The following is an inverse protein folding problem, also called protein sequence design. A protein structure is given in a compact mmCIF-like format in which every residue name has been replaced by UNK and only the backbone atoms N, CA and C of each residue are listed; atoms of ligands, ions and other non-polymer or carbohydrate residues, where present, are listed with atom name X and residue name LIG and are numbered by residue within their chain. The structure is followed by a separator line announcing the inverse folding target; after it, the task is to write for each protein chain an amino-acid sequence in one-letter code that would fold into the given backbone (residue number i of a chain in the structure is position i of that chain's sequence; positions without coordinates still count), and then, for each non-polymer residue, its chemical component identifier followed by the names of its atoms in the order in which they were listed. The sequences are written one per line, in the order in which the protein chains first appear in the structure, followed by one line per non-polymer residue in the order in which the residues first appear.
data_IF_872635815187
#
_entry.id   IF_872635815187
#
_cell.length_a   1.000
_cell.length_b   1.000
_cell.length_c   1.000
_cell.angle_alpha   90.00
_cell.angle_beta   90.00
_cell.angle_gamma   90.00
#
_symmetry.space_group_name_H-M   'P 1'
#
loop_
_entity.id
_entity.type
_entity.pdbx_description
1 polymer ?
#
# COMPACT_ATOMS: atom_id res chain seq x y z
N UNK A 1 17.23 -9.24 17.90
CA UNK A 1 18.35 -9.03 16.68
C UNK A 1 17.66 -7.65 16.29
N UNK A 2 18.57 -6.96 15.74
CA UNK A 2 17.68 -6.01 15.04
C UNK A 2 16.82 -6.65 13.75
N UNK A 3 15.84 -6.04 13.35
CA UNK A 3 14.73 -6.77 12.16
C UNK A 3 15.38 -6.42 10.79
N UNK A 4 16.43 -7.27 10.77
CA UNK A 4 16.90 -6.93 8.86
C UNK A 4 15.25 -6.85 8.09
N UNK A 5 15.22 -7.54 8.04
CA UNK A 5 14.00 -7.25 7.02
C UNK A 5 13.08 -5.88 6.93
N UNK A 6 13.86 -4.82 8.39
CA UNK A 6 12.88 -3.29 8.35
C UNK A 6 13.98 -2.56 8.06
N UNK A 7 14.60 -2.91 6.86
CA UNK A 7 15.64 -1.96 6.42
C UNK A 7 15.49 -0.72 6.24
N UNK A 8 16.35 0.09 6.29
CA UNK A 8 15.73 1.82 5.83
C UNK A 8 15.84 1.59 4.35
N UNK A 9 14.77 2.82 4.02
CA UNK A 9 14.86 3.24 2.64
C UNK A 9 15.98 2.77 1.58
N UNK A 10 16.97 3.79 2.48
CA UNK A 10 18.17 4.05 1.77
C UNK A 10 18.95 2.17 1.62
N UNK A 11 18.84 1.35 2.72
CA UNK A 11 19.41 0.08 3.10
C UNK A 11 18.91 -0.52 1.83
N UNK A 12 17.77 -0.74 1.86
CA UNK A 12 16.63 -1.62 1.12
C UNK A 12 17.08 -1.36 -0.96
N UNK A 13 17.21 0.27 -0.87
CA UNK A 13 17.42 0.49 -2.34
C UNK A 13 18.92 0.06 -2.63
N UNK A 14 19.97 0.23 -1.44
CA UNK A 14 21.30 0.19 -1.48
C UNK A 14 21.65 -1.43 -2.20
N UNK A 15 20.53 -2.94 -1.35
CA UNK A 15 20.81 -3.76 -1.24
C UNK A 15 20.31 -4.40 -2.64
N UNK A 16 19.32 -3.62 -3.28
CA UNK A 16 18.90 -3.88 -4.66
C UNK A 16 20.00 -3.70 -5.43
N UNK A 17 20.40 -2.73 -5.29
CA UNK A 17 21.28 -1.55 -6.16
C UNK A 17 22.88 -2.54 -6.31
N UNK A 18 23.07 -3.30 -5.46
CA UNK A 18 24.22 -4.21 -5.36
C UNK A 18 24.08 -5.31 -5.62
N UNK A 19 23.12 -5.94 -6.82
CA UNK A 19 22.99 -7.07 -6.91
C UNK A 19 22.28 -7.60 -5.89
N UNK A 20 21.88 -7.25 -4.26
CA UNK A 20 21.11 -7.96 -3.80
C UNK A 20 20.03 -8.45 -3.90
N UNK A 21 19.23 -9.15 -3.17
CA UNK A 21 17.88 -9.08 -3.36
C UNK A 21 16.99 -8.90 -2.60
N UNK A 22 16.37 -7.80 -2.82
CA UNK A 22 15.65 -6.88 -2.57
C UNK A 22 14.15 -7.81 -3.21
N UNK A 23 14.28 -8.79 -2.37
CA UNK A 23 13.21 -9.31 -3.05
C UNK A 23 11.71 -9.19 -1.82
N UNK A 24 11.03 -8.58 -2.94
CA UNK A 24 9.84 -8.11 -2.05
C UNK A 24 8.38 -8.22 -3.15
N UNK A 25 7.18 -8.75 -2.37
CA UNK A 25 6.04 -8.90 -3.03
C UNK A 25 5.54 -7.60 -3.56
N UNK A 26 6.17 -7.41 -4.85
CA UNK A 26 5.54 -6.15 -5.37
C UNK A 26 4.04 -6.33 -6.29
N UNK A 27 3.19 -5.85 -6.20
CA UNK A 27 2.09 -6.21 -6.41
C UNK A 27 1.27 -4.79 -7.55
N UNK A 28 0.63 -4.59 -8.32
CA UNK A 28 0.15 -3.92 -9.16
C UNK A 28 -1.12 -4.06 -9.62
N UNK A 29 -1.59 -2.89 -8.87
CA UNK A 29 -3.33 -3.36 -9.22
C UNK A 29 -4.04 -1.99 -9.45
N UNK A 30 -5.03 -2.10 -9.90
CA UNK A 30 -5.68 -0.95 -10.84
C UNK A 30 -7.29 -0.65 -10.66
N UNK A 31 -7.25 0.87 -9.33
CA UNK A 31 -8.65 0.96 -9.53
C UNK A 31 -9.49 2.35 -10.10
N UNK A 32 -10.52 2.31 -10.10
CA UNK A 32 -10.97 3.84 -10.85
C UNK A 32 -12.34 4.24 -10.05
N UNK A 33 -12.46 5.97 -9.77
CA UNK A 33 -13.06 6.50 -8.83
C UNK A 33 -14.26 6.46 -9.89
N UNK A 34 -15.23 5.77 -11.04
CA UNK A 34 -16.17 6.13 -11.63
C UNK A 34 -17.46 5.18 -10.81
N UNK A 35 -17.04 4.40 -9.40
CA UNK A 35 -17.74 4.08 -8.30
C UNK A 35 -16.93 3.47 -7.44
N UNK A 36 -17.40 3.81 -6.18
CA UNK A 36 -16.50 3.13 -4.84
C UNK A 36 -16.25 1.53 -4.78
N UNK A 37 -17.39 1.02 -5.32
CA UNK A 37 -17.35 0.13 -5.52
C UNK A 37 -16.31 -0.81 -6.20
N UNK A 38 -15.11 -0.21 -7.35
CA UNK A 38 -14.40 -0.36 -8.06
C UNK A 38 -13.05 -0.17 -7.09
N UNK A 39 -13.29 -0.29 -5.45
CA UNK A 39 -11.83 0.31 -4.75
C UNK A 39 -11.28 -1.37 -4.68
N UNK A 40 -9.63 -1.40 -5.00
CA UNK A 40 -8.74 -2.04 -5.07
C UNK A 40 -8.37 -2.94 -3.29
N UNK A 41 -8.57 -3.42 -3.52
CA UNK A 41 -8.20 -4.80 -1.74
C UNK A 41 -7.23 -5.09 -1.71
N UNK A 42 -5.79 -4.74 -1.06
CA UNK A 42 -4.89 -5.18 -1.11
C UNK A 42 -4.52 -5.67 0.19
N UNK A 43 -4.50 -7.49 0.45
CA UNK A 43 -3.88 -7.66 1.50
C UNK A 43 -2.62 -7.62 1.79
N UNK A 44 -1.87 -6.54 2.86
CA UNK A 44 -0.70 -6.11 3.57
C UNK A 44 -0.20 -7.04 4.77
N UNK A 45 -1.11 -7.54 5.11
CA UNK A 45 -1.11 -8.14 7.02
C UNK A 45 0.12 -8.97 7.23
N UNK A 46 1.42 -8.34 7.83
CA UNK A 46 2.05 -9.06 8.39
C UNK A 46 3.73 -7.84 7.93
N UNK A 47 3.49 -7.26 6.88
CA UNK A 47 4.10 -6.01 6.34
C UNK A 47 4.21 -4.86 7.43
N UNK A 48 5.02 -4.28 7.27
CA UNK A 48 5.48 -3.25 8.53
C UNK A 48 5.46 -2.10 7.77
N UNK A 49 5.92 -2.19 6.42
CA UNK A 49 6.25 -0.46 5.82
C UNK A 49 5.81 -1.10 4.45
N UNK A 50 4.95 0.23 3.61
CA UNK A 50 5.10 -0.31 2.54
C UNK A 50 5.85 0.62 1.71
N UNK A 51 6.45 0.49 0.47
CA UNK A 51 6.47 1.57 -0.83
C UNK A 51 5.29 1.62 -1.52
N UNK A 52 5.15 2.52 -2.03
CA UNK A 52 3.47 2.69 -2.72
C UNK A 52 4.13 3.68 -4.22
N UNK A 53 3.72 3.52 -4.79
CA UNK A 53 3.90 4.54 -6.37
C UNK A 53 2.66 4.36 -7.38
N UNK A 54 1.79 4.84 -7.20
CA UNK A 54 0.66 5.31 -8.09
C UNK A 54 0.77 5.93 -9.12
N UNK A 55 0.30 5.95 -10.58
CA UNK A 55 0.48 6.31 -11.30
C UNK A 55 -0.50 7.80 -11.59
N UNK A 56 -1.53 8.18 -10.43
CA UNK A 56 -2.13 9.02 -10.33
C UNK A 56 -2.36 9.22 -9.13
N UNK A 57 -3.27 10.47 -8.38
CA UNK A 57 -3.55 10.62 -7.11
C UNK A 57 -5.09 9.14 -6.72
N UNK A 58 -5.12 8.61 -5.75
CA UNK A 58 -5.45 7.99 -5.12
C UNK A 58 -5.81 8.13 -3.78
N UNK A 59 -7.40 7.80 -3.31
CA UNK A 59 -7.97 7.58 -2.28
C UNK A 59 -7.28 6.50 -1.41
N UNK A 60 -6.80 6.68 -0.70
CA UNK A 60 -6.73 5.15 0.48
C UNK A 60 -7.18 5.03 1.92
N UNK A 61 -6.98 3.84 2.24
CA UNK A 61 -7.31 3.69 3.43
C UNK A 61 -6.74 2.33 4.14
N UNK A 62 -6.24 2.25 5.52
CA UNK A 62 -5.96 0.86 5.89
C UNK A 62 -7.08 0.42 6.82
N UNK A 63 -8.00 -0.61 6.54
CA UNK A 63 -8.82 -1.84 7.56
C UNK A 63 -8.41 -3.01 7.74
N UNK A 64 -9.12 -3.57 8.89
CA UNK A 64 -9.14 -5.10 8.87
C UNK A 64 -10.01 -5.65 8.28
N UNK A 65 -10.63 -5.54 6.78
CA UNK A 65 -10.68 -6.57 5.87
C UNK A 65 -10.86 -5.49 4.63
N UNK A 66 -11.49 -5.89 3.41
CA UNK A 66 -11.83 -5.11 2.07
C UNK A 66 -13.16 -3.93 2.48
N UNK A 67 -12.50 -2.96 2.73
CA UNK A 67 -13.42 -1.50 2.64
C UNK A 67 -13.39 -0.79 1.69
N UNK A 68 -14.38 -0.69 0.90
CA UNK A 68 -14.53 0.60 -0.34
C UNK A 68 -14.05 1.99 0.37
N UNK A 69 -13.43 3.10 -0.11
CA UNK A 69 -12.64 4.49 -0.26
C UNK A 69 -13.79 5.09 0.01
N UNK A 70 -13.99 6.37 1.18
CA UNK A 70 -14.62 7.07 1.48
C UNK A 70 -14.28 8.22 0.51
N UNK A 71 -14.71 8.96 -0.31
CA UNK A 71 -14.11 9.82 -1.22
C UNK A 71 -14.33 11.32 -0.65
N UNK A 72 -14.91 11.37 0.64
CA UNK A 72 -14.87 12.40 1.10
C UNK A 72 -14.24 12.42 2.56
N UNK A 73 -13.46 11.92 3.19
CA UNK A 73 -12.99 11.38 4.12
C UNK A 73 -11.38 10.65 4.18
N UNK A 74 -11.10 10.18 3.47
CA UNK A 74 -9.99 9.22 3.35
C UNK A 74 -8.72 10.09 2.84
N UNK A 75 -8.06 9.74 3.09
CA UNK A 75 -6.48 10.47 2.78
C UNK A 75 -6.27 10.47 1.09
N UNK A 76 -5.31 10.83 0.59
CA UNK A 76 -5.03 11.14 -0.30
C UNK A 76 -3.70 10.46 -0.94
N UNK A 77 -3.05 9.50 -1.82
CA UNK A 77 -1.79 9.68 -1.88
C UNK A 77 -1.33 10.23 -3.20
N UNK A 78 -0.80 10.69 -2.94
CA UNK A 78 -0.24 11.73 -4.35
C UNK A 78 0.31 10.81 -5.22
N UNK A 79 0.19 10.72 -7.01
CA UNK A 79 0.81 10.14 -8.00
C UNK A 79 1.86 10.18 -8.36
N UNK A 80 2.08 9.81 -8.67
CA UNK A 80 4.23 9.76 -9.95
C UNK A 80 4.83 10.15 -8.44
N UNK A 81 4.74 9.61 -7.45
CA UNK A 81 5.60 9.72 -6.54
C UNK A 81 6.00 8.50 -5.46
N UNK A 82 7.25 8.01 -5.26
CA UNK A 82 7.61 6.66 -4.08
C UNK A 82 7.55 7.38 -3.16
N UNK A 83 6.25 6.82 -2.41
CA UNK A 83 6.11 7.22 -0.91
C UNK A 83 6.60 5.83 -0.46
N UNK A 84 7.04 5.72 0.70
CA UNK A 84 6.95 4.95 2.14
C UNK A 84 5.57 5.29 3.25
N UNK A 85 5.13 3.93 3.99
CA UNK A 85 4.26 4.30 4.81
C UNK A 85 4.44 3.15 5.71
N UNK A 86 4.40 3.44 6.99
CA UNK A 86 4.07 2.51 7.55
C UNK A 86 2.85 1.91 8.15
N UNK A 87 2.37 0.42 7.78
CA UNK A 87 1.64 -0.22 8.17
C UNK A 87 0.94 -0.07 9.83
N UNK A 88 -0.45 0.40 9.93
CA UNK A 88 -1.12 0.07 11.19
C UNK A 88 -1.21 -1.31 11.87
N UNK A 89 -0.04 -1.66 12.31
CA UNK A 89 -0.41 -3.31 12.74
C UNK A 89 -1.17 -3.20 14.28
N UNK A 90 -1.50 -2.29 14.52
CA UNK A 90 -2.56 -2.29 16.05
C UNK A 90 -4.04 -3.33 15.34
N UNK A 91 -4.13 -2.68 14.33
CA UNK A 91 -5.27 -3.71 12.99
C UNK A 91 -5.45 -4.73 13.29
N UNK A 92 -3.76 -6.04 13.05
CA UNK A 92 -4.17 -7.12 13.29
C UNK A 92 -4.98 -7.58 14.31
N UNK A 93 -4.39 -6.98 15.59
CA UNK A 93 -5.29 -7.56 17.00
C UNK A 93 -6.84 -6.90 17.39
N UNK A 94 -7.40 -5.86 16.46
CA UNK A 94 -8.55 -5.87 16.44
C UNK A 94 -9.98 -6.33 15.11
N UNK A 95 -9.45 -7.11 14.71
CA UNK A 95 -9.58 -7.66 13.71
C UNK A 95 -10.16 -9.03 13.73
N UNK A 96 -11.46 -9.54 13.17
CA UNK A 96 -11.72 -11.28 13.34
C UNK A 96 -10.82 -12.04 13.05
N UNK A 97 -10.21 -11.84 11.52
CA UNK A 97 -9.42 -12.50 11.34
C UNK A 97 -7.61 -12.11 11.25
N UNK A 98 -7.63 -10.33 11.71
CA UNK A 98 -6.82 -10.24 12.27
C UNK A 98 -5.64 -9.65 10.84
N UNK A 99 -6.77 -9.66 10.00
CA UNK A 99 -6.09 -9.01 8.20
C UNK A 99 -5.91 -7.59 8.16
N UNK A 100 -5.44 -7.44 7.51
CA UNK A 100 -4.72 -5.79 7.16
C UNK A 100 -4.85 -5.04 5.38
N UNK A 101 -5.72 -4.02 5.14
CA UNK A 101 -5.92 -4.31 3.51
C UNK A 101 -5.53 -2.90 3.75
N UNK A 102 -4.84 -2.61 2.22
CA UNK A 102 -4.83 -2.11 1.33
C UNK A 102 -5.58 -1.46 0.84
N UNK A 103 -6.87 -0.11 0.56
CA UNK A 103 -7.80 -0.51 -0.05
C UNK A 103 -7.15 0.48 -0.56
N UNK A 104 -7.63 0.80 -2.57
CA UNK A 104 -6.99 2.38 -2.59
C UNK A 104 -8.22 2.05 -3.89
N UNK A 105 -8.40 3.67 -4.49
CA UNK A 105 -9.34 3.78 -5.67
C UNK A 105 -8.68 4.94 -5.87
N UNK A 106 -8.68 5.50 -7.10
CA UNK A 106 -8.45 6.79 -7.79
C UNK A 106 -9.64 7.68 -7.62
N UNK A 107 -8.78 8.93 -7.64
CA UNK A 107 -9.71 10.23 -7.40
C UNK A 107 -10.32 10.91 -8.36
N UNK A 108 -9.97 10.18 -9.91
CA UNK A 108 -10.68 10.77 -11.14
C UNK A 108 -11.34 9.20 -11.90
N UNK A 109 -12.21 9.11 -12.88
CA UNK A 109 -12.76 8.41 -13.38
C UNK A 109 -11.75 7.62 -14.36
N UNK A 110 -10.22 8.07 -14.27
CA UNK A 110 -9.03 7.26 -14.94
C UNK A 110 -8.73 6.23 -13.75
N UNK A 111 -8.99 4.73 -14.67
CA UNK A 111 -8.25 3.64 -13.48
C UNK A 111 -6.45 4.33 -13.09
N UNK A 112 -5.94 3.94 -12.29
CA UNK A 112 -4.25 4.35 -11.65
C UNK A 112 -4.13 2.77 -11.32
N UNK A 113 -2.70 2.73 -11.95
CA UNK A 113 -2.02 1.65 -11.47
C UNK A 113 -1.15 1.93 -9.70
N UNK A 114 -1.37 0.96 -9.49
CA UNK A 114 -0.65 1.13 -7.52
C UNK A 114 0.45 0.22 -7.99
N UNK A 115 1.52 0.53 -7.67
CA UNK A 115 2.44 -0.83 -7.17
C UNK A 115 3.14 -0.21 -5.51
N UNK A 116 2.76 -1.72 -5.20
CA UNK A 116 2.97 -2.19 -3.69
C UNK A 116 4.22 -2.75 -3.56
N UNK A 117 5.44 -2.32 -2.95
CA UNK A 117 6.21 -3.00 -2.43
C UNK A 117 6.08 -3.28 -1.06
N UNK A 118 6.86 -4.46 -0.15
CA UNK A 118 6.72 -4.66 1.19
C UNK A 118 8.17 -4.32 1.35
N UNK A 119 8.10 -3.50 2.65
CA UNK A 119 9.70 -3.25 2.77
C UNK A 119 10.30 -4.04 4.06
#
# INVERSE_FOLDING_TARGET
MANLHKLSVQQAVNAAGSGGQWTVNAVSTTGSNANVANTVHVKVTGASQLGLYSSGDIYFNFANGETNCNTSGDLILQGSTLTFITVPLGLEASGIDGEIYFNHLSTSTTAHTVRIVEV
#
